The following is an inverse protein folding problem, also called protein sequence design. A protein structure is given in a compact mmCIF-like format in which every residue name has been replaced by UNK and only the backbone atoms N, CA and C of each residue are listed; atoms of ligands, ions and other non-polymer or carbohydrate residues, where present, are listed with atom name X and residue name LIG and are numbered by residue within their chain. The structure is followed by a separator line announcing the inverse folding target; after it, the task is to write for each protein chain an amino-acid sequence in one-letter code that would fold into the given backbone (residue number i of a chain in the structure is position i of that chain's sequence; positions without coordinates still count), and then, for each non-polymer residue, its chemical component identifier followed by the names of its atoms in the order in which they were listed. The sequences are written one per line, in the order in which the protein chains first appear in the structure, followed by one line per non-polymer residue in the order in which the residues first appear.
data_IF_767658658711
#
_entry.id   IF_767658658711
#
_cell.length_a   1.000
_cell.length_b   1.000
_cell.length_c   1.000
_cell.angle_alpha   90.00
_cell.angle_beta   90.00
_cell.angle_gamma   90.00
#
_symmetry.space_group_name_H-M   'P 1'
#
loop_
_entity.id
_entity.type
_entity.pdbx_description
1 polymer ?
#
# COMPACT_ATOMS: atom_id res chain seq x y z
N UNK A 1 -0.52 14.26 9.44
CA UNK A 1 -1.14 13.91 8.95
C UNK A 1 -2.17 12.89 9.82
N UNK A 2 -3.44 13.27 10.36
CA UNK A 2 -4.22 12.70 10.80
C UNK A 2 -5.02 11.74 10.54
N UNK A 3 -4.98 10.06 10.57
CA UNK A 3 -5.56 9.25 10.02
C UNK A 3 -6.72 8.53 10.97
N UNK A 4 -7.65 7.98 10.44
CA UNK A 4 -8.84 8.21 10.94
C UNK A 4 -9.38 6.47 11.06
N UNK A 5 -8.98 5.19 11.82
CA UNK A 5 -9.38 3.96 10.84
C UNK A 5 -10.86 3.98 10.58
N UNK A 6 -11.38 3.77 9.49
CA UNK A 6 -12.80 3.39 9.14
C UNK A 6 -13.46 1.95 9.10
N UNK A 7 -12.85 1.23 8.82
CA UNK A 7 -12.94 -0.03 8.45
C UNK A 7 -11.84 -1.40 8.70
N UNK A 8 -11.79 -2.69 8.39
CA UNK A 8 -10.85 -3.58 8.71
C UNK A 8 -11.60 -4.64 7.73
N UNK A 9 -11.23 -5.06 6.89
CA UNK A 9 -11.68 -6.42 6.19
C UNK A 9 -10.67 -7.32 5.93
N UNK A 10 -11.00 -8.56 6.67
CA UNK A 10 -10.37 -9.90 6.45
C UNK A 10 -10.50 -9.85 5.00
N UNK A 11 -9.64 -10.46 4.07
CA UNK A 11 -8.91 -10.52 2.72
C UNK A 11 -8.95 -12.48 2.72
N UNK A 12 -9.66 -13.51 1.34
CA UNK A 12 -9.65 -14.41 1.55
C UNK A 12 -8.54 -15.05 1.35
N UNK A 13 -6.95 -14.43 1.09
CA UNK A 13 -5.91 -15.16 1.25
C UNK A 13 -5.79 -15.24 3.15
N UNK A 14 -6.18 -14.58 3.79
CA UNK A 14 -5.57 -13.99 5.07
C UNK A 14 -5.23 -13.01 5.71
N UNK A 15 -4.84 -12.15 4.42
CA UNK A 15 -4.60 -11.05 5.05
C UNK A 15 -5.61 -10.27 5.43
N UNK A 16 -5.19 -8.77 6.20
CA UNK A 16 -6.06 -7.70 6.70
C UNK A 16 -5.83 -6.36 5.88
N UNK A 17 -6.86 -5.73 5.30
CA UNK A 17 -6.75 -4.57 4.71
C UNK A 17 -8.03 -3.70 5.89
N UNK A 18 -6.75 -2.89 5.93
CA UNK A 18 -7.23 -1.31 6.89
C UNK A 18 -7.48 0.29 6.30
N UNK A 19 -9.10 0.53 6.09
CA UNK A 19 -9.18 1.52 5.48
C UNK A 19 -9.10 2.69 6.48
N UNK A 20 -8.77 3.75 6.47
CA UNK A 20 -8.34 4.90 6.92
C UNK A 20 -8.61 5.86 5.96
N UNK A 21 -9.49 7.19 7.14
CA UNK A 21 -10.06 8.44 6.35
C UNK A 21 -8.78 9.29 6.57
N UNK A 22 -8.15 9.97 5.89
CA UNK A 22 -7.10 10.71 5.92
C UNK A 22 -8.19 11.93 5.42
N UNK A 23 -9.31 12.63 5.49
CA UNK A 23 -10.12 13.68 5.10
C UNK A 23 -9.30 14.60 6.18
N UNK A 24 -9.12 15.98 5.18
CA UNK A 24 -8.96 17.37 5.90
C UNK A 24 -9.71 18.51 5.12
N UNK A 25 -9.77 19.50 5.80
CA UNK A 25 -10.40 20.85 4.95
C UNK A 25 -8.85 21.80 4.80
N UNK A 26 -8.85 22.25 3.59
CA UNK A 26 -8.41 22.87 2.65
C UNK A 26 -8.41 24.42 3.43
N UNK A 27 -9.71 25.18 2.76
CA UNK A 27 -9.70 26.27 2.86
C UNK A 27 -10.95 26.34 2.82
N UNK A 28 -11.66 27.20 3.81
CA UNK A 28 -12.83 28.07 3.20
C UNK A 28 -13.99 26.68 3.82
N UNK A 29 -14.60 26.46 2.81
CA UNK A 29 -15.76 25.25 2.53
C UNK A 29 -15.19 24.10 1.43
N UNK A 30 -14.10 24.09 1.31
CA UNK A 30 -13.04 23.35 0.54
C UNK A 30 -12.37 22.20 1.16
N UNK A 31 -12.51 21.03 0.85
CA UNK A 31 -12.17 19.59 1.68
C UNK A 31 -11.36 18.69 0.63
N UNK A 32 -10.21 18.43 1.46
CA UNK A 32 -9.50 17.25 0.68
C UNK A 32 -10.00 15.85 1.24
N UNK A 33 -10.49 15.11 0.25
CA UNK A 33 -11.12 13.78 0.86
C UNK A 33 -10.28 12.50 0.84
N UNK A 34 -9.84 11.83 1.32
CA UNK A 34 -8.59 11.01 1.07
C UNK A 34 -9.29 9.62 1.78
N UNK A 35 -9.28 8.32 0.79
CA UNK A 35 -9.28 7.34 1.87
C UNK A 35 -7.70 6.28 1.55
N UNK A 36 -7.01 5.66 2.71
CA UNK A 36 -6.19 4.87 2.78
C UNK A 36 -5.97 3.65 2.97
N UNK A 37 -5.68 3.13 1.70
CA UNK A 37 -5.95 1.38 2.06
C UNK A 37 -4.42 1.14 2.47
N UNK A 38 -4.70 0.15 3.48
CA UNK A 38 -2.87 -0.42 4.09
C UNK A 38 -3.55 -2.07 4.44
N UNK A 39 -2.52 -2.40 3.73
CA UNK A 39 -2.15 -3.79 3.66
C UNK A 39 -0.99 -4.13 4.67
N UNK A 40 -0.52 -5.17 5.52
CA UNK A 40 0.38 -5.36 6.26
C UNK A 40 0.92 -7.15 5.68
N UNK A 41 2.15 -7.23 4.95
CA UNK A 41 2.06 -8.34 4.24
C UNK A 41 3.07 -8.82 4.75
N UNK A 42 3.12 -9.89 5.84
CA UNK A 42 4.21 -10.52 6.42
C UNK A 42 5.18 -11.12 5.55
N UNK A 43 6.85 -10.92 6.12
CA UNK A 43 7.72 -11.61 4.85
C UNK A 43 7.46 -13.35 4.93
N UNK A 44 6.83 -13.89 6.05
CA UNK A 44 6.91 -15.74 5.80
C UNK A 44 5.47 -15.85 5.35
N UNK A 45 4.22 -14.83 4.63
CA UNK A 45 3.28 -15.41 4.16
C UNK A 45 3.36 -15.79 2.71
N UNK A 46 4.67 -15.67 1.78
CA UNK A 46 4.41 -16.11 0.71
C UNK A 46 4.93 -18.03 0.85
N UNK A 47 5.14 -18.65 0.09
CA UNK A 47 5.79 -19.75 -0.20
C UNK A 47 7.19 -19.32 -0.46
N UNK A 48 8.24 -19.92 -0.06
CA UNK A 48 9.61 -20.28 0.29
C UNK A 48 9.99 -19.98 -0.90
N UNK A 49 9.04 -21.63 -1.71
CA UNK A 49 9.96 -21.83 -2.94
C UNK A 49 9.64 -20.88 -4.55
N UNK A 50 8.55 -19.67 -4.00
CA UNK A 50 8.28 -18.64 -5.21
C UNK A 50 9.41 -17.65 -4.97
N UNK A 51 9.53 -17.53 -3.37
CA UNK A 51 10.86 -16.59 -3.80
C UNK A 51 11.94 -16.74 -3.94
N UNK A 52 12.26 -18.32 -3.57
CA UNK A 52 13.45 -18.94 -3.82
C UNK A 52 14.07 -18.73 -5.38
N UNK A 53 12.92 -18.87 -6.51
CA UNK A 53 12.84 -18.97 -7.92
C UNK A 53 12.85 -17.76 -8.32
N UNK A 54 12.65 -16.58 -7.51
CA UNK A 54 12.97 -14.98 -7.82
C UNK A 54 13.86 -14.58 -7.17
N UNK A 55 15.01 -15.18 -6.89
CA UNK A 55 16.45 -15.44 -6.65
C UNK A 55 16.18 -14.84 -5.27
N UNK A 56 15.73 -14.33 -4.35
CA UNK A 56 15.97 -14.19 -2.57
C UNK A 56 15.32 -14.95 -1.49
N UNK A 57 15.36 -14.54 -0.53
CA UNK A 57 15.15 -15.12 0.86
C UNK A 57 13.87 -14.20 1.37
N UNK A 58 13.39 -14.91 2.72
CA UNK A 58 13.21 -14.20 3.38
C UNK A 58 13.33 -12.85 4.39
N UNK A 59 14.99 -13.65 4.77
CA UNK A 59 15.90 -12.73 5.54
C UNK A 59 16.26 -11.24 4.09
N UNK A 60 16.34 -11.92 2.94
CA UNK A 60 16.88 -10.59 2.15
C UNK A 60 15.95 -9.80 2.17
N UNK A 61 14.69 -10.03 2.09
CA UNK A 61 13.67 -8.95 2.15
C UNK A 61 13.42 -8.17 3.60
N UNK A 62 13.30 -8.88 4.41
CA UNK A 62 13.27 -8.09 5.81
C UNK A 62 14.30 -8.00 5.91
N UNK A 63 15.55 -7.87 5.67
CA UNK A 63 16.76 -6.86 5.85
C UNK A 63 16.69 -5.65 4.79
N UNK A 64 16.09 -5.75 3.92
CA UNK A 64 15.88 -4.70 2.94
C UNK A 64 14.74 -3.87 2.98
N UNK A 65 13.85 -4.71 3.22
CA UNK A 65 12.17 -3.63 3.43
C UNK A 65 11.84 -3.80 4.96
N UNK A 66 12.07 -4.35 5.95
CA UNK A 66 11.23 -4.96 6.88
C UNK A 66 10.73 -6.20 7.24
N UNK A 67 9.98 -5.98 8.29
CA UNK A 67 8.76 -7.24 8.11
C UNK A 67 7.69 -6.34 9.19
N UNK A 68 6.58 -6.22 8.85
CA UNK A 68 5.64 -6.38 7.75
C UNK A 68 6.19 -5.46 6.60
N UNK A 69 6.10 -5.96 5.60
CA UNK A 69 6.56 -4.93 3.82
C UNK A 69 4.61 -4.18 4.04
N UNK A 70 4.97 -3.23 4.17
CA UNK A 70 3.54 -2.44 4.06
C UNK A 70 3.20 -2.13 2.13
N UNK A 71 2.23 -2.27 1.73
CA UNK A 71 1.24 -1.72 0.82
C UNK A 71 -0.01 -1.03 1.36
N UNK A 72 0.50 0.40 1.14
CA UNK A 72 -0.37 1.76 1.15
C UNK A 72 -0.91 2.26 -0.56
N UNK A 73 -2.14 2.27 -0.57
CA UNK A 73 -2.58 2.82 -1.62
C UNK A 73 -3.33 4.25 -0.84
N UNK A 74 -3.08 5.10 -1.58
CA UNK A 74 -3.91 6.89 -1.30
C UNK A 74 -4.58 7.02 -2.53
N UNK A 75 -6.58 7.16 -1.89
CA UNK A 75 -6.66 7.62 -3.16
C UNK A 75 -7.56 9.45 -2.36
N UNK A 76 -7.25 10.26 -3.18
CA UNK A 76 -7.96 11.38 -2.96
C UNK A 76 -8.41 12.29 -3.99
N UNK A 77 -9.82 12.85 -3.58
CA UNK A 77 -10.13 13.91 -4.24
C UNK A 77 -9.89 15.43 -3.12
N UNK A 78 -9.67 16.22 -4.20
CA UNK A 78 -9.81 17.33 -3.91
C UNK A 78 -10.70 18.67 -4.15
N UNK A 79 -10.71 19.13 -3.59
CA UNK A 79 -12.25 20.96 -3.58
C UNK A 79 -13.33 20.25 -3.45
N UNK A 80 -13.11 19.51 -2.77
CA UNK A 80 -14.92 18.70 -2.26
C UNK A 80 -15.85 19.64 -1.61
N UNK A 81 -16.89 19.98 -1.86
CA UNK A 81 -18.09 20.77 -1.23
C UNK A 81 -18.19 20.20 -0.04
N UNK A 82 -18.43 21.26 1.08
CA UNK A 82 -18.80 21.17 2.12
C UNK A 82 -20.00 20.21 2.42
N UNK A 83 -21.00 20.39 1.26
CA UNK A 83 -22.45 19.96 1.32
C UNK A 83 -22.28 18.61 0.62
N UNK A 84 -21.04 18.05 0.16
CA UNK A 84 -20.66 16.78 -1.09
C UNK A 84 -19.96 16.17 0.04
N UNK A 85 -19.31 16.24 1.01
CA UNK A 85 -18.28 15.74 1.92
C UNK A 85 -18.78 13.93 1.93
N UNK A 86 -20.06 14.01 2.42
CA UNK A 86 -20.68 12.67 2.85
C UNK A 86 -20.38 11.54 1.43
N UNK A 87 -21.52 12.32 0.74
CA UNK A 87 -21.53 11.38 -0.78
C UNK A 87 -19.85 11.34 -1.03
N UNK A 88 -19.44 12.24 -1.53
CA UNK A 88 -17.93 11.88 -1.95
C UNK A 88 -17.16 10.70 -0.94
N UNK A 89 -17.29 11.13 0.08
CA UNK A 89 -16.24 10.14 1.28
C UNK A 89 -16.85 8.25 0.87
N UNK A 90 -18.37 8.29 1.13
CA UNK A 90 -19.17 6.82 0.68
C UNK A 90 -18.48 6.38 -0.47
N UNK A 91 -18.63 7.71 -1.72
CA UNK A 91 -18.37 6.68 -2.91
C UNK A 91 -16.81 6.65 -3.15
N UNK A 92 -15.57 7.53 -2.47
CA UNK A 92 -14.49 6.84 -2.68
C UNK A 92 -14.38 5.85 -1.93
N UNK A 93 -14.57 5.90 -0.77
CA UNK A 93 -14.23 3.77 -0.18
C UNK A 93 -15.00 3.23 -0.71
N UNK A 94 -15.95 2.79 -0.97
CA UNK A 94 -16.82 2.13 -2.24
C UNK A 94 -15.75 1.92 -3.50
N UNK A 95 -15.22 2.69 -4.10
CA UNK A 95 -14.42 2.38 -5.52
C UNK A 95 -13.34 1.65 -4.90
N UNK A 96 -12.73 2.13 -3.56
CA UNK A 96 -11.41 1.47 -3.11
C UNK A 96 -11.77 0.11 -2.68
N UNK A 97 -12.69 -0.21 -2.25
CA UNK A 97 -13.20 -1.24 -1.98
C UNK A 97 -13.13 -2.10 -2.80
N UNK A 98 -14.07 -1.98 -3.99
CA UNK A 98 -14.14 -2.81 -4.71
C UNK A 98 -13.67 -2.78 -5.88
N UNK A 99 -12.28 -1.59 -6.38
CA UNK A 99 -10.86 -2.35 -7.17
C UNK A 99 -9.95 -3.15 -6.30
N UNK A 100 -9.77 -2.58 -5.35
CA UNK A 100 -8.74 -3.09 -4.22
C UNK A 100 -8.80 -4.97 -3.60
N UNK A 101 -9.90 -4.67 -3.38
CA UNK A 101 -10.47 -6.37 -2.22
C UNK A 101 -10.47 -7.35 -3.20
N UNK A 102 -10.80 -7.13 -4.74
CA UNK A 102 -10.62 -8.50 -5.40
C UNK A 102 -9.10 -8.77 -5.94
N UNK A 103 -8.35 -7.71 -5.72
CA UNK A 103 -6.85 -7.66 -5.99
C UNK A 103 -6.12 -8.41 -5.26
N UNK A 104 -6.46 -7.72 -3.99
CA UNK A 104 -5.51 -8.06 -2.54
C UNK A 104 -5.89 -9.08 -2.21
N UNK A 105 -7.18 -9.87 -2.21
CA UNK A 105 -7.45 -11.18 -1.96
C UNK A 105 -7.09 -12.51 -2.74
N UNK A 106 -6.64 -12.33 -3.97
CA UNK A 106 -5.66 -13.40 -4.57
C UNK A 106 -4.58 -13.85 -3.76
N UNK A 107 -4.76 -15.07 -3.78
CA UNK A 107 -3.61 -16.23 -2.89
C UNK A 107 -2.27 -15.78 -3.65
N UNK A 108 -1.79 -15.18 -4.86
CA UNK A 108 -0.59 -15.16 -5.70
C UNK A 108 -0.09 -13.11 -4.99
N UNK A 109 -1.00 -12.35 -4.47
CA UNK A 109 -0.85 -11.13 -4.57
C UNK A 109 0.47 -10.97 -3.24
N UNK A 110 0.49 -11.55 -2.48
CA UNK A 110 1.41 -11.59 -1.02
C UNK A 110 2.86 -11.90 -1.72
N UNK A 111 3.21 -12.62 -1.96
CA UNK A 111 4.47 -13.32 -3.28
C UNK A 111 4.36 -12.34 -4.30
N UNK A 112 3.95 -12.03 -5.12
CA UNK A 112 4.11 -11.21 -6.37
C UNK A 112 4.36 -9.40 -5.45
N UNK A 113 3.83 -9.12 -4.62
CA UNK A 113 4.27 -7.67 -3.94
C UNK A 113 5.64 -7.79 -3.15
N UNK A 114 5.81 -8.43 -2.16
CA UNK A 114 6.69 -8.52 -1.75
C UNK A 114 8.33 -8.89 -3.51
N UNK A 115 7.94 -9.47 -4.15
CA UNK A 115 9.31 -9.85 -4.95
C UNK A 115 9.36 -8.31 -5.84
N UNK A 116 8.32 -7.78 -6.51
CA UNK A 116 8.12 -6.65 -6.88
C UNK A 116 9.14 -5.41 -5.78
N UNK A 117 8.43 -5.59 -4.29
CA UNK A 117 9.10 -4.73 -3.80
C UNK A 117 10.81 -4.66 -3.95
N UNK A 118 11.13 -6.04 -3.43
CA UNK A 118 12.50 -5.93 -3.15
C UNK A 118 13.16 -5.87 -4.73
N UNK A 119 12.88 -6.69 -5.87
CA UNK A 119 13.19 -5.57 -6.97
C UNK A 119 13.29 -4.16 -7.16
N UNK A 120 12.28 -3.00 -6.85
CA UNK A 120 12.39 -1.95 -6.97
C UNK A 120 13.68 -1.48 -5.85
N UNK A 121 13.64 -2.10 -4.57
CA UNK A 121 14.53 -1.81 -3.77
C UNK A 121 16.17 -2.11 -4.27
N UNK A 122 16.33 -3.25 -5.15
CA UNK A 122 17.42 -3.79 -5.41
C UNK A 122 18.05 -2.96 -7.00
N UNK A 123 16.67 -2.01 -7.69
CA UNK A 123 17.13 -0.98 -8.64
C UNK A 123 17.68 0.32 -8.01
N UNK A 124 17.12 0.61 -7.18
CA UNK A 124 17.47 1.82 -6.49
C UNK A 124 18.20 1.92 -5.45
N UNK A 125 18.95 1.05 -5.17
CA UNK A 125 20.33 0.87 -4.79
C UNK A 125 21.96 0.63 -5.61
N UNK A 126 21.55 -0.07 -6.75
CA UNK A 126 22.23 -0.02 -8.00
C UNK A 126 22.39 1.34 -8.41
N UNK A 127 20.98 2.51 -8.60
CA UNK A 127 21.46 3.80 -9.01
C UNK A 127 22.12 4.36 -7.93
N UNK A 128 22.37 4.67 -6.76
CA UNK A 128 22.49 5.54 -5.85
C UNK A 128 24.12 5.60 -5.55
N UNK A 129 24.34 4.02 -5.96
CA UNK A 129 25.53 3.55 -5.71
C UNK A 129 26.74 4.09 -7.35
N UNK A 130 25.68 4.07 -8.44
CA UNK A 130 26.09 4.84 -9.79
C UNK A 130 26.63 6.26 -9.30
N UNK A 131 25.60 6.73 -8.86
CA UNK A 131 25.85 8.58 -8.65
C UNK A 131 26.89 8.27 -7.93
N UNK A 132 27.19 8.10 -6.84
CA UNK A 132 28.37 8.28 -6.10
C UNK A 132 29.35 7.85 -6.53
N UNK A 133 29.69 7.17 -7.58
CA UNK A 133 30.53 6.76 -7.85
C UNK A 133 30.70 8.01 -9.33
N UNK A 134 29.98 8.57 -10.14
CA UNK A 134 30.12 9.73 -11.01
C UNK A 134 30.30 11.06 -10.48
N UNK A 135 30.38 11.42 -8.95
CA UNK A 135 30.83 12.35 -8.72
C UNK A 135 32.30 12.35 -7.58
N UNK A 136 32.67 10.83 -8.00
CA UNK A 136 33.87 10.98 -7.04
C UNK A 136 35.32 11.48 -7.87
#
# INVERSE_FOLDING_TARGET
MERRLVDTLSLDNGLTLKLYDGSRKIAADRWQVACIANVAVPVDFPDPEMLSRAGMTRNDISEALGDPVLFEKVLERNFVDASDLKPVTDGLFQSVVDSLVPYLSRPDFPGRFLIRKYQEYRQQTVWRKKDDLFFA
#
